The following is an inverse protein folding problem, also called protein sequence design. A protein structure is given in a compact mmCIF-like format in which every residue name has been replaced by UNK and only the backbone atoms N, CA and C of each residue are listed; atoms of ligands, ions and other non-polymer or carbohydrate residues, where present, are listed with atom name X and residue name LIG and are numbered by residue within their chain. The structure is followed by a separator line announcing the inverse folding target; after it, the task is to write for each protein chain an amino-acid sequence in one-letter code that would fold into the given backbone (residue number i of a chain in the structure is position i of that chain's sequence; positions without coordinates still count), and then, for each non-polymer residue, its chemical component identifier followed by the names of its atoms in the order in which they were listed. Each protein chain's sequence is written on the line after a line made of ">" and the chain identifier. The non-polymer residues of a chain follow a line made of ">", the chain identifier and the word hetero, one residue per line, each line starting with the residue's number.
data_IF_177463837665
#
_entry.id   IF_177463837665
#
_cell.length_a   1.000
_cell.length_b   1.000
_cell.length_c   1.000
_cell.angle_alpha   90.00
_cell.angle_beta   90.00
_cell.angle_gamma   90.00
#
_symmetry.space_group_name_H-M   'P 1'
#
loop_
_entity.id
_entity.type
_entity.pdbx_description
1 polymer ?
#
# COMPACT_ATOMS: atom_id res chain seq x y z
N UNK A 1 -17.18 -8.63 9.93
CA UNK A 1 -16.81 -7.37 9.54
C UNK A 1 -17.67 -6.61 8.81
N UNK A 2 -17.88 -5.35 9.25
CA UNK A 2 -18.69 -4.34 8.61
C UNK A 2 -18.20 -3.38 7.73
N UNK A 3 -18.17 -2.86 6.23
CA UNK A 3 -17.35 -2.07 6.09
C UNK A 3 -17.71 -0.67 6.24
N UNK A 4 -17.31 0.54 5.72
CA UNK A 4 -17.62 1.75 6.14
C UNK A 4 -18.46 2.33 4.97
N UNK A 5 -19.60 2.69 4.89
CA UNK A 5 -20.22 3.68 4.29
C UNK A 5 -19.41 4.44 3.47
N UNK A 6 -20.63 4.75 2.08
CA UNK A 6 -19.35 5.84 1.54
C UNK A 6 -19.40 7.27 1.89
N UNK A 7 -20.35 7.83 2.57
CA UNK A 7 -20.71 8.71 3.64
C UNK A 7 -19.16 8.98 4.85
N UNK A 8 -19.14 7.69 5.47
CA UNK A 8 -18.21 7.55 6.52
C UNK A 8 -16.68 7.86 5.98
N UNK A 9 -16.22 7.65 4.38
CA UNK A 9 -15.24 7.43 3.63
C UNK A 9 -15.02 8.69 3.06
N UNK A 10 -16.49 9.54 2.51
CA UNK A 10 -15.75 11.26 2.02
C UNK A 10 -15.77 12.14 3.22
N UNK A 11 -16.41 11.52 4.55
CA UNK A 11 -16.54 12.51 5.58
C UNK A 11 -14.40 12.42 5.94
N UNK A 12 -14.16 10.84 5.94
CA UNK A 12 -12.15 10.82 6.42
C UNK A 12 -11.89 11.33 5.62
N UNK A 13 -11.83 11.31 3.95
CA UNK A 13 -11.21 11.87 3.40
C UNK A 13 -11.20 13.45 2.81
N UNK A 14 -12.60 14.37 2.84
CA UNK A 14 -12.41 15.92 3.75
C UNK A 14 -11.55 16.13 4.57
N UNK A 15 -11.51 15.41 6.24
CA UNK A 15 -10.90 15.69 7.31
C UNK A 15 -9.34 15.55 6.57
N UNK A 16 -9.20 14.35 5.77
CA UNK A 16 -7.83 14.23 5.77
C UNK A 16 -6.94 15.47 4.93
N UNK A 17 -7.61 16.05 3.68
CA UNK A 17 -7.75 16.46 2.20
C UNK A 17 -8.74 17.76 2.24
N UNK A 18 -8.91 18.44 3.49
CA UNK A 18 -10.14 19.52 3.52
C UNK A 18 -10.09 20.53 1.89
N UNK A 19 -8.42 20.81 1.04
CA UNK A 19 -8.40 21.61 0.17
C UNK A 19 -8.49 21.01 -1.05
N UNK A 20 -9.00 19.66 -1.11
CA UNK A 20 -8.67 19.05 -2.55
C UNK A 20 -10.52 18.53 -3.18
N UNK A 21 -11.73 19.04 -1.98
CA UNK A 21 -12.33 18.07 -2.33
C UNK A 21 -13.13 16.49 -2.51
N UNK A 22 -12.07 15.86 -2.22
CA UNK A 22 -11.77 14.15 -2.52
C UNK A 22 -13.24 13.92 -2.30
N UNK A 23 -13.78 12.96 -2.56
CA UNK A 23 -14.63 12.00 -2.34
C UNK A 23 -13.87 10.48 -3.20
N UNK A 24 -14.99 9.15 -2.71
CA UNK A 24 -14.71 7.82 -2.97
C UNK A 24 -14.45 7.83 -4.28
N UNK A 25 -15.25 8.24 -5.01
CA UNK A 25 -15.34 8.40 -6.91
C UNK A 25 -13.85 8.25 -7.65
N UNK A 26 -13.31 9.96 -6.63
CA UNK A 26 -11.76 10.06 -7.11
C UNK A 26 -10.66 8.63 -7.33
N UNK A 27 -11.30 7.88 -6.34
CA UNK A 27 -10.01 6.33 -6.37
C UNK A 27 -10.74 5.28 -7.15
N UNK A 28 -11.65 5.93 -7.97
CA UNK A 28 -12.30 4.63 -9.15
C UNK A 28 -12.01 5.06 -10.60
N UNK A 29 -11.65 4.12 -10.97
CA UNK A 29 -11.08 4.28 -12.17
C UNK A 29 -11.34 2.93 -13.10
N UNK A 30 -12.47 2.44 -13.89
CA UNK A 30 -12.39 1.30 -14.22
C UNK A 30 -11.60 0.97 -15.88
N UNK A 31 -11.19 2.10 -16.39
CA UNK A 31 -10.13 1.69 -17.26
C UNK A 31 -8.59 2.07 -17.04
N UNK A 32 -8.64 2.26 -15.57
CA UNK A 32 -6.86 2.82 -15.23
C UNK A 32 -7.26 1.78 -13.99
N UNK A 33 -5.89 0.37 -14.71
CA UNK A 33 -5.37 -0.72 -13.60
C UNK A 33 -5.26 -0.22 -12.28
N UNK A 34 -4.40 0.89 -12.11
CA UNK A 34 -4.01 1.41 -10.93
C UNK A 34 -5.19 2.03 -9.93
N UNK A 35 -5.79 2.25 -10.22
CA UNK A 35 -7.12 2.52 -9.37
C UNK A 35 -8.33 1.22 -9.08
N UNK A 36 -8.90 1.71 -8.59
CA UNK A 36 -10.07 0.75 -8.18
C UNK A 36 -11.37 0.64 -8.96
N UNK A 37 -11.21 -0.69 -9.98
CA UNK A 37 -11.90 -0.70 -10.99
C UNK A 37 -13.56 -0.86 -10.73
N UNK A 38 -14.09 -0.44 -8.93
CA UNK A 38 -15.37 -0.26 -9.11
C UNK A 38 -15.31 0.53 -7.71
N UNK A 39 -17.27 1.12 -7.75
CA UNK A 39 -17.27 1.58 -6.14
C UNK A 39 -16.99 0.98 -4.90
N UNK A 40 -17.43 -0.77 -5.48
CA UNK A 40 -17.49 -1.38 -4.25
C UNK A 40 -16.03 -2.28 -3.20
N UNK A 41 -14.84 -1.88 -4.68
CA UNK A 41 -13.38 -2.20 -4.74
C UNK A 41 -12.88 -1.47 -4.24
N UNK A 42 -13.27 0.41 -4.27
CA UNK A 42 -12.69 0.88 -3.58
C UNK A 42 -13.28 1.08 -1.95
N UNK A 43 -14.61 0.81 -1.67
CA UNK A 43 -15.11 0.89 -0.31
C UNK A 43 -14.51 -0.38 0.46
N UNK A 44 -14.13 -1.55 0.00
CA UNK A 44 -13.20 -2.32 0.60
C UNK A 44 -12.04 -2.19 0.55
N UNK A 45 -11.08 -1.34 -0.45
CA UNK A 45 -9.64 -0.74 0.06
C UNK A 45 -9.40 -0.09 0.67
N UNK A 46 -10.61 1.40 0.49
CA UNK A 46 -10.33 2.09 1.61
C UNK A 46 -10.58 2.00 3.31
N UNK A 47 -11.90 1.00 3.66
CA UNK A 47 -12.07 0.43 4.88
C UNK A 47 -10.32 -0.36 5.49
N UNK A 48 -10.07 -1.08 4.42
CA UNK A 48 -8.97 -1.53 4.75
C UNK A 48 -7.67 -1.18 5.60
N UNK A 49 -7.56 0.05 4.53
CA UNK A 49 -6.34 1.06 5.25
C UNK A 49 -6.63 1.55 5.75
N UNK A 50 -8.06 2.36 6.26
CA UNK A 50 -8.46 2.78 7.18
C UNK A 50 -8.52 1.77 8.94
N UNK A 51 -8.80 0.78 9.23
CA UNK A 51 -8.86 -0.21 9.92
C UNK A 51 -7.15 -0.20 10.08
N UNK A 52 -6.51 -0.35 9.16
CA UNK A 52 -5.04 -0.51 9.61
C UNK A 52 -4.39 0.63 10.12
N UNK A 53 -5.26 2.14 9.55
CA UNK A 53 -4.32 3.20 10.11
C UNK A 53 -4.75 3.31 11.60
N UNK A 54 -6.04 2.58 11.62
CA UNK A 54 -6.49 3.42 13.20
C UNK A 54 -5.74 2.11 14.28
N UNK A 55 -5.16 0.98 13.92
CA UNK A 55 -4.23 -0.04 14.73
C UNK A 55 -2.71 0.48 15.07
N UNK A 56 -2.38 0.99 13.43
CA UNK A 56 -0.81 2.10 13.39
C UNK A 56 -1.17 3.16 14.71
N UNK A 57 -2.11 3.94 14.81
CA UNK A 57 -2.56 5.12 15.94
C UNK A 57 -3.11 4.40 17.33
N UNK A 58 -3.15 3.38 17.45
CA UNK A 58 -3.76 2.92 18.61
C UNK A 58 -2.36 1.94 19.13
N UNK A 59 -1.74 1.22 17.94
CA UNK A 59 -0.32 0.91 18.53
C UNK A 59 0.93 1.87 18.73
N UNK A 60 0.32 3.44 18.84
CA UNK A 60 1.45 4.54 18.44
C UNK A 60 2.53 4.38 17.68
N UNK A 61 2.12 3.77 16.61
CA UNK A 61 3.55 3.39 15.49
C UNK A 61 3.32 4.59 15.01
N UNK A 62 4.78 5.37 14.52
CA UNK A 62 4.70 6.51 14.42
C UNK A 62 4.23 6.36 13.04
N UNK A 63 3.49 6.98 12.24
CA UNK A 63 2.75 8.01 11.07
C UNK A 63 2.72 9.35 11.53
N UNK A 64 2.87 9.92 9.92
CA UNK A 64 2.57 11.31 9.83
C UNK A 64 1.40 11.73 9.74
N UNK A 65 1.08 13.01 9.96
CA UNK A 65 -0.33 13.37 9.70
C UNK A 65 -0.73 12.98 7.72
N UNK A 66 0.10 13.33 6.80
CA UNK A 66 0.16 13.25 5.79
C UNK A 66 0.02 11.80 5.26
N UNK A 67 0.86 10.83 5.84
CA UNK A 67 0.98 9.31 6.25
C UNK A 67 -0.20 8.64 6.21
N UNK A 68 -0.90 9.07 7.50
CA UNK A 68 -2.81 8.46 7.96
C UNK A 68 -3.65 9.08 6.92
N UNK A 69 -3.31 10.04 5.82
CA UNK A 69 -4.82 10.70 5.03
C UNK A 69 -4.35 9.46 4.03
N UNK A 70 -2.98 9.01 3.51
CA UNK A 70 -2.70 8.54 1.62
C UNK A 70 -2.93 6.55 2.22
N UNK A 71 -2.89 6.66 3.41
CA UNK A 71 -2.88 5.24 4.06
C UNK A 71 -3.45 4.03 3.41
N UNK A 72 -5.16 5.17 3.53
CA UNK A 72 -6.21 3.92 2.69
C UNK A 72 -6.79 4.13 1.28
N UNK A 73 -5.92 5.78 0.84
CA UNK A 73 -5.92 5.83 -0.75
C UNK A 73 -5.10 4.83 -1.32
N UNK A 74 -3.85 4.31 -0.73
CA UNK A 74 -2.71 3.57 -1.45
C UNK A 74 -3.44 2.28 -1.16
N UNK A 75 -4.31 1.82 -0.80
CA UNK A 75 -5.13 0.61 -1.08
C UNK A 75 -5.60 0.46 -2.61
N UNK A 76 -6.04 1.66 -2.84
CA UNK A 76 -6.90 2.03 -4.04
C UNK A 76 -6.28 2.56 -5.12
N UNK A 77 -4.91 2.85 -5.10
CA UNK A 77 -4.29 3.88 -5.71
C UNK A 77 -2.83 2.91 -5.96
N UNK A 78 -2.33 2.48 -7.04
CA UNK A 78 -1.51 1.94 -7.25
C UNK A 78 -0.15 2.51 -7.89
N UNK A 79 0.07 3.82 -7.72
CA UNK A 79 1.20 4.56 -8.51
C UNK A 79 1.24 5.90 -8.18
N UNK A 80 2.72 6.50 -7.42
CA UNK A 80 2.30 7.38 -7.31
C UNK A 80 2.43 9.02 -7.85
N UNK A 81 2.13 8.72 -9.17
CA UNK A 81 2.09 10.02 -9.79
C UNK A 81 0.42 9.95 -9.99
N UNK A 82 -0.28 9.01 -9.84
CA UNK A 82 -1.38 8.76 -9.45
C UNK A 82 -1.99 9.80 -8.32
N UNK A 83 -1.27 9.06 -7.16
CA UNK A 83 -1.61 9.82 -5.96
C UNK A 83 -1.32 10.81 -5.61
N UNK A 84 -0.08 11.18 -6.44
CA UNK A 84 0.23 12.59 -6.57
C UNK A 84 -0.71 13.51 -7.37
N UNK A 85 -1.42 13.01 -8.69
CA UNK A 85 -2.49 14.05 -9.15
C UNK A 85 -3.37 14.34 -8.42
N UNK A 86 -3.59 13.51 -7.46
CA UNK A 86 -5.30 13.27 -5.82
C UNK A 86 -5.10 14.25 -5.56
N UNK A 87 -3.75 13.98 -4.38
CA UNK A 87 -3.07 14.80 -3.42
C UNK A 87 -2.14 15.69 -3.46
N UNK A 88 -1.69 15.85 -4.33
CA UNK A 88 -0.55 16.93 -4.83
C UNK A 88 0.58 16.59 -4.37
N UNK A 89 1.67 17.70 -4.04
CA UNK A 89 3.34 17.48 -4.12
C UNK A 89 3.76 17.05 -2.57
N UNK A 90 3.00 16.56 -2.23
CA UNK A 90 3.18 16.50 -0.47
C UNK A 90 3.48 14.85 -0.48
N UNK A 91 3.07 14.19 -1.20
CA UNK A 91 3.03 12.49 -1.13
C UNK A 91 4.42 11.93 -0.87
N UNK A 92 5.90 12.86 -1.65
CA UNK A 92 6.89 11.67 -1.18
C UNK A 92 6.96 11.10 0.28
N UNK A 93 7.14 11.81 0.66
CA UNK A 93 7.64 11.34 2.46
C UNK A 93 6.69 10.62 3.24
N UNK A 94 5.09 10.98 2.66
CA UNK A 94 4.28 9.46 3.43
C UNK A 94 4.97 7.98 3.19
N UNK A 95 4.97 8.64 1.29
CA UNK A 95 5.10 6.88 1.03
C UNK A 95 6.29 6.56 1.52
N UNK A 96 7.43 6.88 1.95
CA UNK A 96 8.83 6.34 2.69
C UNK A 96 8.16 5.70 4.14
N UNK A 97 7.26 6.59 4.78
CA UNK A 97 6.77 6.16 6.43
C UNK A 97 5.89 4.59 6.11
N UNK A 98 5.40 4.64 4.75
CA UNK A 98 4.52 3.55 4.42
C UNK A 98 4.90 2.28 4.36
N UNK A 99 6.28 2.82 3.57
CA UNK A 99 7.57 1.38 3.08
C UNK A 99 7.95 1.04 4.70
N UNK A 100 8.32 1.67 4.99
CA UNK A 100 8.59 1.95 6.53
C UNK A 100 8.53 0.79 7.23
N UNK A 101 6.84 1.24 7.57
CA UNK A 101 5.81 0.58 8.21
C UNK A 101 5.40 -0.97 7.91
N UNK A 102 6.17 -1.03 6.68
CA UNK A 102 5.51 -2.34 6.03
C UNK A 102 4.44 -2.80 5.06
N UNK A 103 3.25 -1.56 5.71
CA UNK A 103 2.41 -1.22 4.96
C UNK A 103 2.35 -1.51 3.13
N UNK A 104 3.39 -1.02 2.43
CA UNK A 104 3.34 -0.93 1.01
C UNK A 104 5.17 -1.47 0.82
N UNK A 105 5.28 -2.08 -0.55
CA UNK A 105 6.60 -2.09 -1.17
C UNK A 105 6.54 -1.06 -2.33
N UNK A 106 7.70 -0.16 -2.10
CA UNK A 106 7.48 0.67 -3.34
C UNK A 106 9.09 0.58 -3.97
N UNK A 107 9.31 0.36 -5.33
CA UNK A 107 10.73 0.40 -6.39
C UNK A 107 10.49 1.62 -7.23
N UNK A 108 12.23 2.46 -7.23
CA UNK A 108 12.14 3.32 -7.86
C UNK A 108 12.72 2.78 -9.10
N UNK A 109 11.84 2.86 -10.34
CA UNK A 109 11.94 2.07 -11.86
C UNK A 109 12.63 3.70 -12.06
N UNK A 110 13.38 3.55 -12.73
CA UNK A 110 13.81 4.32 -13.44
C UNK A 110 13.91 6.03 -12.41
N UNK A 111 14.62 7.09 -12.77
CA UNK A 111 14.91 8.18 -11.85
C UNK A 111 13.43 9.18 -11.36
N UNK A 112 12.31 9.09 -12.38
CA UNK A 112 11.27 9.52 -11.91
C UNK A 112 9.70 8.41 -11.63
N UNK A 113 9.92 7.44 -12.25
CA UNK A 113 8.85 6.11 -12.09
C UNK A 113 8.75 5.65 -10.85
N UNK A 114 7.76 5.88 -9.54
CA UNK A 114 7.31 4.76 -8.17
C UNK A 114 6.51 4.23 -9.07
N UNK A 115 6.43 2.78 -8.53
CA UNK A 115 4.91 2.03 -8.34
C UNK A 115 5.37 1.07 -7.21
N UNK A 116 4.01 0.51 -6.82
CA UNK A 116 4.15 -0.17 -5.35
C UNK A 116 3.25 -0.60 -5.28
N UNK A 117 3.03 -1.82 -4.19
CA UNK A 117 2.16 -2.66 -4.01
C UNK A 117 1.59 -2.64 -2.67
N UNK A 118 0.86 -2.97 -2.42
CA UNK A 118 0.42 -3.03 -0.77
C UNK A 118 0.78 -4.46 -0.23
N UNK A 119 1.49 -4.63 0.82
CA UNK A 119 2.22 -5.67 1.07
C UNK A 119 0.75 -6.88 1.35
N UNK A 120 0.96 -8.15 1.50
CA UNK A 120 -0.09 -8.82 2.01
C UNK A 120 -0.14 -8.98 3.58
N UNK A 121 -1.18 -9.44 4.21
CA UNK A 121 -2.28 -9.32 5.17
C UNK A 121 -0.08 -9.82 6.46
N UNK A 122 -0.28 -11.00 6.14
CA UNK A 122 1.41 -11.58 6.77
C UNK A 122 2.72 -10.93 7.07
N UNK A 123 3.03 -10.58 5.99
CA UNK A 123 3.50 -9.61 5.84
C UNK A 123 3.74 -8.21 6.23
N UNK A 124 2.91 -7.49 6.31
CA UNK A 124 2.35 -6.34 6.96
C UNK A 124 2.37 -6.95 8.63
N UNK A 125 2.42 -7.82 9.38
CA UNK A 125 2.09 -8.28 10.79
C UNK A 125 3.46 -8.35 11.02
N UNK A 126 4.47 -8.78 10.10
CA UNK A 126 5.72 -9.37 10.45
C UNK A 126 6.76 -8.09 10.44
N UNK A 127 6.67 -7.34 9.73
CA UNK A 127 7.21 -5.69 9.62
C UNK A 127 6.68 -4.80 10.49
N UNK A 128 5.41 -4.51 10.93
CA UNK A 128 4.88 -4.12 12.02
C UNK A 128 5.23 -4.37 13.60
N UNK A 129 5.31 -5.52 13.83
CA UNK A 129 5.73 -6.39 14.92
C UNK A 129 7.21 -5.99 15.42
N UNK A 130 7.80 -6.22 13.95
CA UNK A 130 9.74 -5.40 14.60
C UNK A 130 9.37 -3.90 14.91
N UNK A 131 8.53 -3.02 14.43
CA UNK A 131 8.12 -1.81 14.84
C UNK A 131 7.52 -1.69 15.90
N UNK A 132 6.81 -2.35 16.11
CA UNK A 132 6.30 -2.88 17.84
C UNK A 132 6.94 -2.63 19.06
N UNK A 133 8.44 -3.98 18.82
CA UNK A 133 9.15 -4.13 19.52
C UNK A 133 10.24 -2.91 19.82
N UNK A 134 10.23 -1.98 19.00
CA UNK A 134 11.29 -0.45 19.02
C UNK A 134 10.39 0.08 19.97
N UNK A 135 9.06 -0.17 20.28
CA UNK A 135 8.00 0.71 21.48
C UNK A 135 8.23 -0.13 22.51
N UNK A 136 8.76 -0.94 22.68
CA UNK A 136 8.33 -2.14 24.06
C UNK A 136 7.33 -2.75 24.10
N UNK A 137 6.51 -2.99 22.75
CA UNK A 137 5.61 -4.19 22.64
C UNK A 137 6.05 -5.23 22.92
N UNK A 138 5.53 -6.17 23.71
CA UNK A 138 5.82 -7.59 23.31
C UNK A 138 5.40 -8.32 22.09
N UNK A 139 6.42 -9.05 21.24
CA UNK A 139 5.41 -9.60 20.24
C UNK A 139 4.33 -10.48 20.59
N UNK A 140 4.53 -11.25 21.46
CA UNK A 140 2.94 -12.08 21.89
C UNK A 140 2.37 -11.36 21.85
N UNK A 141 1.56 -9.69 22.94
CA UNK A 141 0.77 -8.74 22.84
C UNK A 141 0.48 -8.22 21.30
N UNK A 142 1.50 -8.08 20.91
CA UNK A 142 1.42 -7.27 19.51
C UNK A 142 0.51 -8.77 18.36
N UNK A 143 0.59 -9.87 18.62
CA UNK A 143 0.00 -10.40 17.70
C UNK A 143 -1.17 -10.93 17.94
N UNK A 144 -1.27 -11.30 19.09
CA UNK A 144 -2.64 -11.29 19.88
C UNK A 144 -3.89 -9.81 19.11
N UNK A 145 -3.33 -8.78 19.58
CA UNK A 145 -3.91 -7.63 18.88
C UNK A 145 -4.34 -7.26 17.39
N UNK A 146 -3.11 -8.08 16.91
CA UNK A 146 -3.18 -7.14 15.37
C UNK A 146 -4.26 -8.40 14.78
N UNK A 147 -4.00 -9.94 15.20
CA UNK A 147 -4.99 -10.92 14.61
C UNK A 147 -6.54 -10.32 14.69
N UNK A 148 -6.84 -9.89 16.64
CA UNK A 148 -8.23 -9.64 17.08
C UNK A 148 -8.81 -8.24 15.76
N UNK A 149 -8.15 -7.47 15.87
CA UNK A 149 -8.45 -6.15 15.22
C UNK A 149 -8.53 -5.90 13.85
N UNK A 150 -7.32 -6.74 12.97
CA UNK A 150 -7.32 -6.84 11.91
C UNK A 150 -7.82 -8.40 11.48
N UNK A 151 -7.81 -9.16 11.88
CA UNK A 151 -7.65 -10.32 11.39
C UNK A 151 -9.13 -11.00 10.20
N UNK A 152 -10.27 -10.25 10.75
CA UNK A 152 -11.17 -10.38 9.55
C UNK A 152 -11.05 -9.57 8.11
N UNK A 153 -9.98 -8.72 8.51
CA UNK A 153 -9.65 -7.87 6.81
C UNK A 153 -8.81 -8.90 6.37
N UNK A 154 -8.03 -10.01 6.50
CA UNK A 154 -7.05 -10.38 5.96
C UNK A 154 -7.65 -11.10 4.44
N UNK A 155 -8.64 -11.96 4.33
CA UNK A 155 -8.69 -12.25 3.22
C UNK A 155 -9.16 -10.92 1.67
N UNK A 156 -9.62 -9.81 2.60
CA UNK A 156 -9.48 -8.63 1.77
C UNK A 156 -8.14 -8.07 1.35
N UNK A 157 -7.23 -7.55 2.34
CA UNK A 157 -5.80 -7.21 2.11
C UNK A 157 -4.89 -8.50 1.10
N UNK A 158 -5.36 -9.40 1.39
CA UNK A 158 -4.20 -10.17 0.37
C UNK A 158 -4.84 -10.37 -1.20
N UNK A 159 -6.42 -10.15 -1.59
CA UNK A 159 -6.38 -9.62 -2.36
C UNK A 159 -6.27 -8.62 -3.05
N UNK A 160 -6.31 -7.70 -2.18
CA UNK A 160 -5.82 -6.15 -2.70
C UNK A 160 -4.16 -6.43 -2.96
N UNK A 161 -3.66 -6.75 -1.84
CA UNK A 161 -2.00 -7.07 -2.50
C UNK A 161 -1.65 -7.73 -3.41
N UNK A 162 -2.65 -9.03 -4.35
CA UNK A 162 -2.40 -9.86 -5.34
C UNK A 162 -2.79 -8.51 -6.83
N UNK A 163 -3.49 -8.06 -6.68
CA UNK A 163 -4.34 -7.15 -7.45
C UNK A 163 -3.12 -5.92 -7.82
N UNK A 164 -2.67 -5.28 -6.66
CA UNK A 164 -1.80 -4.09 -6.36
C UNK A 164 -0.09 -4.76 -7.23
N UNK A 165 -0.05 -6.06 -6.44
CA UNK A 165 1.40 -6.65 -7.23
C UNK A 165 1.28 -7.18 -9.09
N UNK A 166 0.08 -7.65 -9.11
CA UNK A 166 0.30 -7.79 -10.57
C UNK A 166 0.15 -6.30 -11.60
N UNK A 167 -0.36 -5.12 -10.70
CA UNK A 167 -0.08 -4.22 -11.54
C UNK A 167 1.17 -3.45 -11.69
N UNK A 168 2.21 -3.94 -10.07
CA UNK A 168 3.44 -3.57 -10.36
C UNK A 168 4.05 -4.36 -10.74
N UNK A 169 4.02 -5.38 -11.13
CA UNK A 169 4.92 -6.87 -11.93
C UNK A 169 4.71 -6.19 -13.43
N UNK A 170 3.72 -6.01 -13.71
CA UNK A 170 3.44 -5.54 -15.52
C UNK A 170 3.93 -4.44 -15.64
N UNK A 171 4.26 -3.23 -14.71
CA UNK A 171 4.63 -2.01 -14.92
C UNK A 171 6.31 -2.16 -14.95
N UNK A 172 6.66 -3.32 -13.82
CA UNK A 172 8.19 -3.49 -14.20
C UNK A 172 8.74 -4.22 -15.01
N UNK A 173 8.13 -5.34 -15.51
CA UNK A 173 8.33 -5.57 -16.56
C UNK A 173 8.12 -4.82 -18.05
N UNK A 174 7.35 -3.96 -17.99
CA UNK A 174 7.34 -2.92 -19.27
C UNK A 174 8.37 -2.22 -19.31
N UNK A 175 9.35 -1.78 -17.90
CA UNK A 175 9.94 -1.22 -17.47
C UNK A 175 12.01 -1.60 -17.82
N UNK A 176 11.71 -2.98 -17.71
CA UNK A 176 12.63 -3.45 -17.43
C UNK A 176 12.88 -4.78 -19.00
N UNK A 177 12.18 -4.27 -19.69
CA UNK A 177 11.81 -4.69 -20.70
C UNK A 177 12.72 -5.02 -22.18
N UNK A 178 12.95 -5.23 -23.33
CA UNK A 178 13.93 -6.90 -23.46
C UNK A 178 14.97 -5.82 -24.29
N UNK A 179 14.79 -4.08 -24.28
CA UNK A 179 16.29 -3.47 -24.77
C UNK A 179 17.18 -3.19 -23.98
N UNK A 180 16.99 -4.12 -22.48
CA UNK A 180 18.34 -4.09 -21.36
C UNK A 180 18.57 -5.54 -21.77
N UNK A 181 19.80 -6.05 -22.50
CA UNK A 181 20.10 -7.37 -22.89
C UNK A 181 19.80 -8.37 -21.44
N UNK A 182 19.74 -9.90 -21.94
CA UNK A 182 19.24 -10.90 -21.09
C UNK A 182 20.76 -10.91 -20.47
N UNK A 183 20.75 -10.92 -18.54
CA UNK A 183 22.12 -11.65 -18.30
C UNK A 183 22.35 -12.79 -18.76
N UNK A 184 23.67 -13.10 -19.48
CA UNK A 184 23.93 -14.31 -20.10
C UNK A 184 24.57 -14.48 -18.42
N UNK A 185 23.93 -15.70 -18.41
CA UNK A 185 24.20 -16.72 -17.32
C UNK A 185 25.89 -17.15 -17.84
N UNK A 186 26.73 -17.00 -16.64
CA UNK A 186 28.15 -16.60 -17.00
C UNK A 186 28.18 -18.65 -17.54
N UNK A 187 28.86 -18.51 -18.38
CA UNK A 187 29.46 -20.09 -19.35
C UNK A 187 30.46 -20.54 -18.20
N UNK A 188 30.12 -21.30 -17.18
CA UNK A 188 31.05 -22.37 -16.92
C UNK A 188 31.65 -23.25 -17.83
N UNK A 189 32.58 -23.19 -18.29
CA UNK A 189 33.85 -23.32 -19.19
C UNK A 189 33.91 -25.13 -18.14
N UNK A 190 33.75 -25.45 -19.02
CA UNK A 190 34.23 -27.29 -18.46
C UNK A 190 35.89 -27.12 -18.50
N UNK A 191 36.54 -27.02 -17.23
CA UNK A 191 38.09 -27.11 -17.66
C UNK A 191 37.84 -28.58 -17.69
N UNK A 192 38.34 -29.36 -18.77
CA UNK A 192 38.94 -30.25 -19.03
C UNK A 192 40.43 -29.94 -19.15
N UNK A 193 41.31 -29.93 -18.34
CA UNK A 193 42.30 -30.58 -18.08
C UNK A 193 42.40 -31.44 -16.74
#
# INVERSE_FOLDING_TARGET
>A
MRFLSEEEINEDLRFNFPSQGLILEDLVNPDNKRFAESKEKAIEGYTCGYLIRKFIEKMKLRLSLNARGILPISFNVTGFKEIYEIIGKSCARPFEELKDLGVINFEHILKKKVVFYVRNFDEMKEVMRERAEERDIPARKFYIMFERELGSIRPYVNRISERTFKVYREVKDRMEGPYLKPFQKPKLYAVNL
#
